data_IF_720381645590
#
_entry.id   IF_720381645590
#
_cell.length_a   1.000
_cell.length_b   1.000
_cell.length_c   1.000
_cell.angle_alpha   90.00
_cell.angle_beta   90.00
_cell.angle_gamma   90.00
#
_symmetry.space_group_name_H-M   'P 1'
#
loop_
_entity.id
_entity.type
_entity.pdbx_description
1 polymer ?
#
# COMPACT_ATOMS: atom_id res chain seq x y z
N UNK A 1 -23.96 18.04 -0.82
CA UNK A 1 -23.20 17.29 -0.21
C UNK A 1 -21.86 16.27 -0.70
N UNK A 2 -20.85 17.12 -1.55
CA UNK A 2 -20.06 15.63 -2.14
C UNK A 2 -19.33 15.02 -1.11
N UNK A 3 -18.72 13.94 -1.37
CA UNK A 3 -17.61 12.81 -0.64
C UNK A 3 -16.16 13.55 -0.80
N UNK A 4 -16.01 13.75 0.49
CA UNK A 4 -14.52 14.71 0.31
C UNK A 4 -13.49 13.84 -0.06
N UNK A 5 -13.13 12.97 -0.79
CA UNK A 5 -12.00 11.77 -0.94
C UNK A 5 -10.93 12.28 -0.49
N UNK A 6 -10.19 14.07 -1.33
CA UNK A 6 -9.25 14.55 -1.57
C UNK A 6 -8.89 14.81 0.32
N UNK A 7 -10.00 15.16 1.35
CA UNK A 7 -9.62 15.55 2.27
C UNK A 7 -9.24 14.03 3.20
N UNK A 8 -10.20 12.91 3.04
CA UNK A 8 -10.02 11.94 3.17
C UNK A 8 -8.49 11.26 3.41
N UNK A 9 -7.95 11.30 1.81
CA UNK A 9 -6.81 10.61 1.37
C UNK A 9 -5.36 11.95 2.18
N UNK A 10 -5.81 13.14 2.38
CA UNK A 10 -4.72 14.02 2.93
C UNK A 10 -4.38 13.38 4.79
N UNK A 11 -5.73 13.46 4.68
CA UNK A 11 -5.65 13.04 6.21
C UNK A 11 -5.01 12.07 6.80
N UNK A 12 -5.35 10.87 5.70
CA UNK A 12 -4.65 9.63 5.97
C UNK A 12 -3.11 9.77 5.40
N UNK A 13 -2.86 10.09 4.71
CA UNK A 13 -1.03 10.92 4.49
C UNK A 13 -0.73 11.41 6.00
N UNK A 14 -1.00 12.65 6.39
CA UNK A 14 -0.76 12.53 7.65
C UNK A 14 -1.09 12.48 9.15
N UNK A 15 -1.94 11.50 9.01
CA UNK A 15 -1.52 10.22 9.73
C UNK A 15 -0.72 9.15 9.87
N UNK A 16 -0.17 8.61 9.04
CA UNK A 16 1.03 7.55 8.54
C UNK A 16 1.91 8.47 9.04
N UNK A 17 2.71 8.50 9.81
CA UNK A 17 3.98 8.87 10.68
C UNK A 17 4.89 8.69 9.35
N UNK A 18 6.06 9.51 9.03
CA UNK A 18 7.67 9.23 8.47
C UNK A 18 8.01 7.96 9.59
N UNK A 19 8.28 6.73 8.42
CA UNK A 19 8.91 5.41 9.73
C UNK A 19 9.91 5.57 8.58
N UNK A 20 11.37 5.22 8.77
CA UNK A 20 12.38 4.98 7.68
C UNK A 20 12.62 3.54 7.10
N UNK A 21 11.25 2.62 7.79
CA UNK A 21 11.69 1.27 7.44
C UNK A 21 10.48 0.49 7.31
N UNK A 22 9.12 1.45 6.83
CA UNK A 22 7.76 0.35 7.31
C UNK A 22 7.56 0.95 5.75
N UNK A 23 6.86 0.01 4.88
CA UNK A 23 5.77 0.08 3.92
C UNK A 23 4.88 0.55 3.86
N UNK A 24 4.08 1.62 3.60
CA UNK A 24 2.60 2.32 3.94
C UNK A 24 1.75 2.40 2.65
N UNK A 25 0.61 2.17 3.26
CA UNK A 25 -0.33 2.05 2.02
C UNK A 25 -1.70 2.57 2.52
N UNK A 26 -2.33 2.68 1.71
CA UNK A 26 -3.95 3.23 2.36
C UNK A 26 -4.92 2.53 1.49
N UNK A 27 -5.95 2.06 2.15
CA UNK A 27 -6.82 1.10 1.75
C UNK A 27 -7.96 2.44 1.79
N UNK A 28 -8.73 2.55 0.37
CA UNK A 28 -9.48 3.82 0.55
C UNK A 28 -11.09 3.23 -0.25
N UNK A 29 -11.98 2.72 0.57
CA UNK A 29 -13.40 2.34 0.01
C UNK A 29 -14.16 3.45 0.27
N UNK A 30 -14.62 3.15 -1.89
CA UNK A 30 -15.49 4.70 -1.90
C UNK A 30 -16.72 3.79 -3.48
N UNK A 31 -17.74 4.66 -3.52
CA UNK A 31 -18.53 4.38 -4.73
C UNK A 31 -17.90 5.27 -5.98
N UNK A 32 -16.92 5.79 -5.57
CA UNK A 32 -16.32 6.43 -7.06
C UNK A 32 -17.09 7.88 -7.14
N UNK A 33 -17.85 8.27 -6.69
CA UNK A 33 -19.43 9.21 -6.79
C UNK A 33 -18.95 10.57 -5.99
N UNK A 34 -19.27 11.55 -6.75
CA UNK A 34 -19.62 13.13 -6.53
C UNK A 34 -18.44 13.67 -5.37
N UNK A 35 -17.25 13.56 -5.53
CA UNK A 35 -16.07 13.96 -5.02
C UNK A 35 -16.39 16.03 -4.81
N UNK A 36 -15.74 16.50 -4.11
CA UNK A 36 -15.24 17.70 -4.04
C UNK A 36 -13.94 18.08 -3.99
N UNK A 37 -13.23 18.44 -4.63
CA UNK A 37 -11.76 19.02 -4.89
C UNK A 37 -10.71 18.11 -5.96
N UNK A 38 -9.38 18.09 -5.91
CA UNK A 38 -8.54 17.01 -7.07
C UNK A 38 -8.18 16.11 -5.92
N UNK A 39 -9.07 14.73 -6.34
CA UNK A 39 -8.25 13.55 -5.81
C UNK A 39 -6.98 12.77 -6.42
N UNK A 40 -7.14 13.58 -7.53
CA UNK A 40 -5.89 13.05 -8.48
C UNK A 40 -4.43 13.21 -7.53
N UNK A 41 -4.79 14.74 -7.44
CA UNK A 41 -3.07 15.77 -6.50
C UNK A 41 -2.96 15.06 -5.19
N UNK A 42 -3.76 14.46 -4.20
CA UNK A 42 -3.75 13.72 -3.15
C UNK A 42 -3.17 12.51 -3.22
N UNK A 43 -3.10 11.70 -4.49
CA UNK A 43 -2.95 10.99 -4.51
C UNK A 43 -1.46 10.89 -5.53
N UNK A 44 -0.84 11.71 -5.65
CA UNK A 44 0.44 12.30 -6.29
C UNK A 44 1.72 12.89 -5.12
N UNK A 45 0.47 13.05 -4.03
CA UNK A 45 1.57 13.32 -3.05
C UNK A 45 1.37 12.23 -2.09
N UNK A 46 0.98 11.36 -2.10
CA UNK A 46 0.79 9.88 -1.61
C UNK A 46 2.20 9.09 -2.55
N UNK A 47 2.30 8.85 -3.53
CA UNK A 47 3.37 8.27 -4.11
C UNK A 47 4.70 8.98 -4.03
N UNK A 48 4.49 10.38 -3.70
CA UNK A 48 5.81 11.23 -3.57
C UNK A 48 7.31 10.91 -2.16
N UNK A 49 5.24 10.49 -1.45
CA UNK A 49 5.83 10.26 -0.04
C UNK A 49 6.09 8.66 0.05
N UNK A 50 5.85 7.71 -0.97
CA UNK A 50 6.04 6.67 -0.74
C UNK A 50 4.70 5.29 -0.26
N UNK A 51 3.58 6.13 -0.44
CA UNK A 51 2.71 5.79 0.10
C UNK A 51 2.11 4.79 -0.84
N UNK A 52 1.77 4.23 -0.84
CA UNK A 52 0.26 2.72 -1.94
C UNK A 52 -0.69 3.49 -1.94
N UNK A 53 -1.59 3.12 -2.71
CA UNK A 53 -3.09 3.57 -2.29
C UNK A 53 -3.87 2.44 -3.29
N UNK A 54 -4.65 1.24 -2.31
CA UNK A 54 -5.80 0.44 -2.56
C UNK A 54 -6.55 0.79 -2.87
N UNK A 55 -7.44 0.83 -3.89
CA UNK A 55 -8.76 1.32 -4.21
C UNK A 55 -9.96 0.47 -4.41
N UNK A 56 -10.55 -0.03 -3.50
CA UNK A 56 -12.28 -0.61 -3.61
C UNK A 56 -13.55 -0.23 -3.92
N UNK A 57 -13.79 -0.38 -4.99
CA UNK A 57 -15.13 0.15 -5.73
C UNK A 57 -16.14 -0.49 -5.52
N UNK A 58 -17.32 0.28 -3.98
CA UNK A 58 -18.72 -0.41 -3.78
C UNK A 58 -19.61 0.26 -4.75
N UNK A 59 -20.55 -0.69 -5.11
CA UNK A 59 -22.08 -0.22 -5.53
C UNK A 59 -22.23 -1.24 -7.16
N UNK A 60 -23.15 -0.99 -7.64
CA UNK A 60 -22.80 -1.31 -9.30
C UNK A 60 -23.26 -0.39 -10.16
N UNK A 61 -22.49 -0.30 -11.37
CA UNK A 61 -22.46 0.62 -12.27
C UNK A 61 -23.28 1.28 -13.02
N UNK A 62 -24.38 0.39 -12.97
CA UNK A 62 -26.04 0.70 -13.42
C UNK A 62 -26.52 1.60 -12.32
N UNK A 63 -26.46 1.71 -10.99
CA UNK A 63 -26.91 2.73 -10.28
C UNK A 63 -28.30 1.89 -9.17
N UNK A 64 -27.54 1.89 -7.43
CA UNK A 64 -28.81 1.41 -7.05
C UNK A 64 -29.19 2.38 -6.04
N UNK A 65 -30.58 2.72 -5.85
CA UNK A 65 -31.52 3.59 -4.81
C UNK A 65 -30.85 3.34 -3.51
N UNK A 66 -30.54 4.80 -3.13
CA UNK A 66 -30.01 4.87 -1.68
C UNK A 66 -31.02 4.18 -0.36
N UNK A 67 -30.87 3.52 0.41
CA UNK A 67 -32.12 3.30 1.75
C UNK A 67 -31.77 4.05 2.62
N UNK A 68 -32.96 4.90 3.27
CA UNK A 68 -33.01 5.46 4.02
C UNK A 68 -33.99 4.76 5.01
N UNK A 69 -33.19 4.50 6.70
CA UNK A 69 -33.88 3.49 7.17
C UNK A 69 -34.61 5.17 8.27
N UNK A 70 -35.78 5.20 8.46
CA UNK A 70 -36.47 6.17 9.45
C UNK A 70 -36.37 5.94 10.95
N UNK A 71 -35.70 5.86 11.69
CA UNK A 71 -35.56 5.40 13.26
C UNK A 71 -36.40 5.48 13.67
N UNK A 72 -37.39 6.41 13.41
CA UNK A 72 -39.05 6.80 14.51
C UNK A 72 -39.66 5.49 13.95
N UNK A 73 -39.88 5.03 12.69
CA UNK A 73 -41.17 4.17 11.90
C UNK A 73 -40.50 2.88 11.96
N UNK A 74 -39.57 2.75 11.50
CA UNK A 74 -38.44 1.73 11.19
C UNK A 74 -38.89 1.57 9.98
N UNK A 75 -39.48 1.98 8.88
CA UNK A 75 -39.63 1.45 7.66
C UNK A 75 -38.25 2.02 6.51
N UNK A 76 -37.77 1.66 5.72
CA UNK A 76 -36.98 2.17 4.30
C UNK A 76 -37.74 2.76 3.40
N UNK A 77 -37.31 4.07 3.29
CA UNK A 77 -37.61 4.02 2.37
C UNK A 77 -36.56 4.73 1.45
N UNK A 78 -36.43 5.44 0.13
CA UNK A 78 -35.24 5.42 -0.81
C UNK A 78 -35.15 7.23 -0.38
N UNK A 79 -34.12 7.49 -0.75
CA UNK A 79 -33.42 8.82 -0.72
C UNK A 79 -34.13 9.36 -2.29
N UNK A 80 -34.23 10.57 -2.05
CA UNK A 80 -35.03 11.45 -3.22
C UNK A 80 -34.29 12.97 -3.34
N UNK A 81 -34.49 13.35 -4.49
CA UNK A 81 -33.81 14.86 -4.58
C UNK A 81 -35.02 15.75 -4.20
N UNK A 82 -34.41 17.25 -4.72
CA UNK A 82 -35.40 18.37 -4.28
C UNK A 82 -36.38 18.32 -5.48
N UNK A 83 -36.18 17.42 -6.36
CA UNK A 83 -36.78 17.54 -7.78
C UNK A 83 -38.32 16.13 -7.68
N UNK A 84 -38.08 15.62 -6.74
CA UNK A 84 -39.03 14.18 -6.00
C UNK A 84 -38.37 13.11 -6.95
N UNK A 85 -37.28 12.89 -7.53
CA UNK A 85 -36.82 11.63 -8.34
C UNK A 85 -36.13 11.16 -7.37
N UNK A 86 -35.79 9.92 -7.65
CA UNK A 86 -35.03 8.57 -6.71
C UNK A 86 -33.62 9.26 -7.11
N UNK A 87 -32.97 9.24 -5.97
CA UNK A 87 -31.59 9.22 -6.28
C UNK A 87 -30.73 7.89 -6.48
N UNK A 88 -30.15 7.66 -7.50
CA UNK A 88 -29.54 6.52 -8.24
C UNK A 88 -27.93 6.73 -8.09
N UNK A 89 -27.19 6.07 -6.70
CA UNK A 89 -25.52 5.99 -6.80
C UNK A 89 -24.97 5.30 -7.91
N UNK A 90 -24.15 5.58 -8.32
CA UNK A 90 -23.50 4.58 -9.57
C UNK A 90 -22.10 4.05 -9.10
N UNK A 91 -21.22 3.32 -9.01
CA UNK A 91 -20.27 3.20 -8.95
C UNK A 91 -19.13 4.11 -10.15
N UNK A 92 -18.43 5.03 -10.04
CA UNK A 92 -17.51 5.32 -10.85
C UNK A 92 -15.93 4.63 -10.55
N UNK A 93 -15.82 4.08 -11.48
CA UNK A 93 -14.54 3.03 -11.48
C UNK A 93 -13.58 3.81 -11.91
N UNK A 94 -13.22 4.47 -12.92
CA UNK A 94 -12.52 5.07 -13.45
C UNK A 94 -10.99 6.23 -12.58
N UNK A 95 -12.09 6.85 -11.81
CA UNK A 95 -11.27 7.67 -10.42
C UNK A 95 -10.75 6.78 -9.80
N UNK A 96 -11.19 5.81 -8.98
CA UNK A 96 -10.80 4.95 -7.95
C UNK A 96 -9.68 3.70 -9.04
N UNK A 97 -9.27 3.78 -9.96
CA UNK A 97 -8.52 2.98 -11.17
C UNK A 97 -7.61 4.01 -11.05
N UNK A 98 -7.65 5.38 -11.72
CA UNK A 98 -6.25 5.71 -11.31
C UNK A 98 -5.76 6.05 -10.40
N UNK A 99 -6.57 6.91 -9.13
CA UNK A 99 -5.72 6.67 -7.65
C UNK A 99 -4.97 5.58 -7.50
N UNK A 100 -5.68 4.34 -7.43
CA UNK A 100 -5.00 3.38 -7.42
C UNK A 100 -3.28 3.26 -8.63
N UNK A 101 -3.59 3.63 -10.07
CA UNK A 101 -2.49 3.05 -10.69
C UNK A 101 -1.70 4.40 -10.55
N UNK A 102 -1.83 5.51 -9.79
CA UNK A 102 -0.63 6.48 -9.83
C UNK A 102 0.53 6.45 -8.95
N UNK A 103 0.24 5.78 -7.84
CA UNK A 103 0.24 5.28 -6.62
C UNK A 103 0.97 4.11 -6.49
N UNK A 104 0.86 2.77 -7.48
CA UNK A 104 1.59 1.53 -7.71
C UNK A 104 0.49 0.45 -7.15
N UNK A 105 -0.96 0.66 -6.48
CA UNK A 105 -1.80 0.28 -6.00
C UNK A 105 -2.53 -0.73 -6.53
N UNK A 106 -3.24 -1.22 -5.97
CA UNK A 106 -4.41 -2.19 -6.96
C UNK A 106 -5.60 -1.84 -6.46
N UNK A 107 -6.36 -1.45 -7.55
CA UNK A 107 -8.30 -1.61 -7.92
C UNK A 107 -9.06 -2.69 -7.38
N UNK A 108 -9.83 -3.13 -7.37
CA UNK A 108 -10.96 -4.29 -6.75
C UNK A 108 -12.08 -3.42 -6.71
N UNK A 109 -13.31 -4.16 -7.53
CA UNK A 109 -14.54 -3.89 -7.46
C UNK A 109 -15.37 -4.78 -6.63
N UNK A 110 -15.46 -4.27 -5.39
CA UNK A 110 -16.37 -5.51 -4.08
C UNK A 110 -18.10 -5.18 -4.27
N UNK A 111 -18.35 -6.61 -4.55
CA UNK A 111 -19.82 -6.59 -4.56
C UNK A 111 -20.36 -7.39 -3.21
N UNK A 112 -19.12 -7.77 -2.12
CA UNK A 112 -19.53 -8.10 -0.78
C UNK A 112 -18.80 -7.62 0.06
N UNK A 113 -18.48 -6.62 0.60
CA UNK A 113 -18.12 -5.67 1.71
C UNK A 113 -16.86 -6.65 2.04
N UNK A 114 -16.96 -7.26 2.86
CA UNK A 114 -15.88 -7.80 4.28
C UNK A 114 -14.80 -8.98 3.72
N UNK A 115 -15.05 -9.34 2.89
CA UNK A 115 -14.55 -10.60 1.80
C UNK A 115 -13.88 -9.95 1.28
N UNK A 116 -13.90 -8.78 0.25
CA UNK A 116 -12.66 -8.25 -0.66
C UNK A 116 -12.00 -7.62 -0.06
N UNK A 117 -11.89 -7.05 1.14
CA UNK A 117 -10.72 -6.19 2.50
C UNK A 117 -9.80 -7.46 2.57
N UNK A 118 -10.10 -8.48 3.19
CA UNK A 118 -9.77 -9.44 3.22
C UNK A 118 -8.69 -10.17 2.03
N UNK A 119 -9.38 -10.22 0.51
CA UNK A 119 -8.32 -10.58 -0.39
C UNK A 119 -7.42 -9.87 -0.80
N UNK A 120 -7.56 -8.54 -0.68
CA UNK A 120 -6.99 -7.73 -1.18
C UNK A 120 -5.93 -7.14 -0.22
N UNK A 121 -5.43 -7.42 1.30
CA UNK A 121 -4.76 -7.55 2.46
C UNK A 121 -4.06 -8.85 1.88
N UNK A 122 -4.61 -10.29 1.68
CA UNK A 122 -3.68 -11.17 1.05
C UNK A 122 -2.86 -10.80 -0.08
N UNK A 123 -3.20 -10.28 -0.90
CA UNK A 123 -2.32 -10.02 -2.30
C UNK A 123 -1.73 -9.02 -2.07
N UNK A 124 -1.69 -7.94 -1.20
CA UNK A 124 -0.36 -7.05 -0.18
C UNK A 124 0.37 -7.67 0.10
N UNK A 125 0.16 -8.62 0.96
CA UNK A 125 0.92 -9.77 1.73
C UNK A 125 1.58 -10.66 0.68
N UNK A 126 1.22 -10.85 0.16
CA UNK A 126 1.89 -12.12 -1.32
C UNK A 126 2.40 -10.86 -2.27
N UNK A 127 2.21 -9.52 -2.30
CA UNK A 127 3.21 -8.92 -3.80
C UNK A 127 4.34 -8.01 -2.41
N UNK A 128 4.25 -8.02 -1.10
CA UNK A 128 5.19 -7.17 -0.17
C UNK A 128 6.16 -8.44 -0.05
N UNK A 129 5.52 -9.92 0.13
CA UNK A 129 6.60 -11.03 0.47
C UNK A 129 7.58 -11.53 -1.06
N UNK A 130 6.96 -11.13 -1.90
CA UNK A 130 7.75 -11.42 -3.25
C UNK A 130 8.72 -10.09 -3.13
N UNK A 131 8.42 -8.78 -3.09
CA UNK A 131 9.26 -8.07 -3.26
C UNK A 131 10.28 -8.07 -2.47
N UNK A 132 9.57 -7.87 -1.13
CA UNK A 132 11.03 -8.92 0.33
C UNK A 132 11.81 -9.84 -0.18
N UNK A 133 10.96 -10.63 -0.69
CA UNK A 133 11.92 -12.38 -0.78
C UNK A 133 13.24 -11.67 -2.45
N UNK A 134 13.07 -10.55 -2.93
CA UNK A 134 13.57 -10.06 -3.82
C UNK A 134 14.95 -8.91 -3.28
N UNK A 135 14.06 -8.54 -2.02
CA UNK A 135 15.06 -7.05 -1.42
C UNK A 135 16.40 -7.79 -0.78
N UNK A 136 16.04 -9.12 0.16
CA UNK A 136 16.67 -9.69 0.11
C UNK A 136 17.37 -10.99 -0.33
N UNK A 137 18.44 -10.44 -1.00
CA UNK A 137 19.67 -11.19 -1.83
C UNK A 137 20.44 -10.08 -2.80
N UNK A 138 20.89 -8.70 -2.24
CA UNK A 138 21.81 -8.52 -2.52
C UNK A 138 22.92 -8.30 -1.30
N UNK A 139 22.73 -9.08 0.29
CA UNK A 139 23.68 -8.87 0.69
C UNK A 139 24.90 -9.79 0.22
N UNK A 140 25.58 -8.99 -0.24
CA UNK A 140 27.11 -9.51 -0.69
C UNK A 140 27.61 -10.66 0.07
N UNK A 141 27.37 -11.76 -0.51
CA UNK A 141 28.36 -12.92 0.36
C UNK A 141 29.29 -12.66 0.94
N UNK A 142 30.06 -12.40 1.96
CA UNK A 142 30.90 -12.61 2.34
C UNK A 142 32.44 -12.48 1.84
N UNK A 143 33.10 -12.05 1.16
CA UNK A 143 34.69 -12.51 0.48
C UNK A 143 35.77 -12.29 1.65
N UNK A 144 35.17 -11.55 2.64
CA UNK A 144 35.99 -12.17 4.25
C UNK A 144 36.68 -13.43 4.05
N UNK A 145 35.13 -14.54 3.75
CA UNK A 145 35.68 -15.63 3.96
C UNK A 145 37.25 -16.04 3.56
N UNK A 146 37.30 -16.00 2.10
CA UNK A 146 38.98 -16.06 1.67
C UNK A 146 40.05 -15.26 2.29
N UNK A 147 39.37 -13.88 3.07
CA UNK A 147 40.81 -13.35 3.56
C UNK A 147 41.51 -13.72 5.22
N UNK A 148 39.83 -14.36 5.66
CA UNK A 148 40.06 -14.86 6.54
C UNK A 148 41.15 -16.36 6.43
N UNK A 149 40.52 -16.91 5.90
CA UNK A 149 41.07 -18.47 5.43
C UNK A 149 42.64 -17.83 5.23
N UNK A 150 43.00 -17.06 4.24
CA UNK A 150 44.07 -16.53 4.11
C UNK A 150 45.11 -16.22 5.65
N UNK A 151 44.21 -15.65 6.26
CA UNK A 151 45.19 -14.73 7.18
C UNK A 151 45.54 -16.27 8.49
N UNK A 152 44.46 -16.86 8.35
CA UNK A 152 45.10 -18.43 8.52
C UNK A 152 46.04 -18.98 8.45
N UNK A 153 45.78 -19.13 7.08
CA UNK A 153 47.16 -19.90 6.05
C UNK A 153 48.39 -18.93 6.61
N UNK A 154 48.61 -17.60 6.42
CA UNK A 154 49.79 -16.86 6.96
C UNK A 154 50.10 -17.29 7.92
N UNK A 155 49.39 -17.20 9.50
CA UNK A 155 49.37 -17.73 10.79
C UNK A 155 49.96 -18.77 10.99
N UNK A 156 49.57 -19.93 10.24
CA UNK A 156 50.05 -21.16 10.51
C UNK A 156 51.83 -21.46 9.93
N UNK A 157 51.87 -20.20 8.68
CA UNK A 157 53.19 -20.47 8.24
C UNK A 157 53.78 -20.39 9.13
N UNK A 158 53.66 -18.98 9.23
CA UNK A 158 54.91 -18.16 10.57
C UNK A 158 55.32 -19.21 11.56
N UNK A 159 53.89 -19.54 12.40
CA UNK A 159 54.43 -20.85 13.64
C UNK A 159 54.82 -21.84 13.29
N UNK A 160 54.96 -22.31 11.81
CA UNK A 160 55.77 -23.41 11.35
C UNK A 160 57.55 -23.11 11.07
N UNK A 161 57.11 -21.78 10.44
CA UNK A 161 58.96 -21.56 10.11
C UNK A 161 59.63 -21.64 11.64
N UNK A 162 60.85 -22.73 11.34
CA UNK A 162 61.65 -22.05 12.73
C UNK A 162 62.65 -20.59 12.64
N UNK A 163 62.35 -19.92 13.98
CA UNK A 163 63.03 -18.67 13.88
C UNK A 163 64.40 -19.05 13.24
N UNK A 164 65.04 -19.06 11.91
CA UNK A 164 66.29 -18.56 11.87
C UNK A 164 66.73 -17.34 12.21
N UNK A 165 66.90 -17.66 13.38
CA UNK A 165 68.08 -16.27 13.98
C UNK A 165 68.99 -15.54 13.02
N UNK A 166 68.63 -14.53 12.60
CA UNK A 166 69.47 -13.46 12.45
C UNK A 166 69.88 -12.76 13.21
N UNK A 167 71.13 -13.68 13.69
CA UNK A 167 72.36 -12.49 14.30
C UNK A 167 72.92 -12.06 12.58
N UNK A 168 73.15 -10.23 13.23
CA UNK A 168 74.25 -9.86 12.66
C UNK A 168 73.62 -8.65 12.59
N UNK A 169 73.68 -7.55 13.42
CA UNK A 169 75.14 -7.36 13.63
C UNK A 169 75.49 -5.36 14.40
#
# INVERSE_FOLDING_TARGET
>A
QGTAIEDALQLAIVALEPRESADRFIILLSDGENFEGEPMLAAEKAAEQGIVIHALGYGEPLGAPIPVVDESSNETTFKIDETGELVLSRLNEEILEEIANATGGLYQHATTGIVEVHNIIERINEAEATTLGNRIETRSVERLGLFIALAFITLTFEILLPETNRRQS
#
